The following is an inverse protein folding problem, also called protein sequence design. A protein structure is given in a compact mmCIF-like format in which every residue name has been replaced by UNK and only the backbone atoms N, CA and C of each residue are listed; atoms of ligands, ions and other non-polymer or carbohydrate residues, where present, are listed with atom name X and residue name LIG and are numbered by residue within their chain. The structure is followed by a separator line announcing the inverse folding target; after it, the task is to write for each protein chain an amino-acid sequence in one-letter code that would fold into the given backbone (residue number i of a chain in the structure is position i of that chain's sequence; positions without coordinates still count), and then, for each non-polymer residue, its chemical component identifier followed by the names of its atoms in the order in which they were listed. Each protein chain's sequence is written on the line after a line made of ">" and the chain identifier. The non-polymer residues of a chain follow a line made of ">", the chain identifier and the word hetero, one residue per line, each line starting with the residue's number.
data_IF_558418595917
#
_entry.id   IF_558418595917
#
_cell.length_a   1.000
_cell.length_b   1.000
_cell.length_c   1.000
_cell.angle_alpha   90.00
_cell.angle_beta   90.00
_cell.angle_gamma   90.00
#
_symmetry.space_group_name_H-M   'P 1'
#
loop_
_entity.id
_entity.type
_entity.pdbx_description
1 polymer ?
#
# COMPACT_ATOMS: atom_id res chain seq x y z
N UNK A 1 49.79 29.61 -9.63
CA UNK A 1 49.39 29.00 -10.33
C UNK A 1 48.82 27.55 -9.84
N UNK A 2 47.96 28.09 -8.62
CA UNK A 2 46.68 26.50 -8.92
C UNK A 2 45.77 26.94 -9.11
N UNK A 3 44.83 26.31 -9.55
CA UNK A 3 43.17 26.61 -10.77
C UNK A 3 42.33 26.89 -9.19
N UNK A 4 41.41 28.25 -9.82
CA UNK A 4 40.52 28.49 -9.38
C UNK A 4 38.88 27.24 -9.48
N UNK A 5 38.51 26.82 -8.37
CA UNK A 5 36.68 26.38 -8.81
C UNK A 5 36.58 25.38 -9.39
N UNK A 6 36.56 24.48 -8.30
CA UNK A 6 35.74 23.13 -8.53
C UNK A 6 34.07 23.89 -8.45
N UNK A 7 33.26 23.80 -9.35
CA UNK A 7 31.98 23.87 -9.30
C UNK A 7 31.43 23.33 -7.74
N UNK A 8 30.43 23.58 -7.54
CA UNK A 8 30.09 22.91 -6.47
C UNK A 8 28.75 22.19 -7.39
N UNK A 9 28.49 21.15 -6.99
CA UNK A 9 27.94 19.69 -7.95
C UNK A 9 25.95 20.92 -8.33
N UNK A 10 25.80 20.11 -9.19
CA UNK A 10 24.80 20.68 -9.55
C UNK A 10 23.68 20.40 -8.33
N UNK A 11 22.80 21.78 -7.91
CA UNK A 11 21.83 21.70 -6.77
C UNK A 11 20.67 20.76 -7.31
N UNK A 12 20.50 19.77 -6.59
CA UNK A 12 18.92 19.29 -6.39
C UNK A 12 18.58 18.27 -7.51
N UNK A 13 19.52 17.39 -8.23
CA UNK A 13 18.70 16.10 -8.63
C UNK A 13 18.06 15.25 -6.81
N UNK A 14 16.72 15.14 -6.94
CA UNK A 14 16.51 15.41 -5.93
C UNK A 14 16.72 14.28 -5.31
N UNK A 15 17.31 14.17 -3.75
CA UNK A 15 17.58 13.16 -3.65
C UNK A 15 16.50 12.15 -3.16
N UNK A 16 16.61 10.74 -3.79
CA UNK A 16 15.35 9.61 -3.71
C UNK A 16 15.26 9.20 -2.10
N UNK A 17 16.16 8.95 -1.58
CA UNK A 17 15.77 8.69 0.08
C UNK A 17 15.13 10.43 0.90
N UNK A 18 15.32 11.29 0.56
CA UNK A 18 15.08 12.59 0.98
C UNK A 18 13.61 12.73 0.59
N UNK A 19 13.37 11.98 -0.65
CA UNK A 19 11.53 12.10 -1.16
C UNK A 19 11.06 10.55 -0.62
N UNK A 20 11.64 10.13 -0.47
CA UNK A 20 10.84 8.70 0.07
C UNK A 20 10.63 9.14 1.77
N UNK A 21 11.40 9.09 2.84
CA UNK A 21 11.90 10.03 3.97
C UNK A 21 10.34 10.80 3.91
N UNK A 22 10.17 11.69 3.30
CA UNK A 22 8.78 12.92 3.77
C UNK A 22 7.79 12.20 3.09
N UNK A 23 7.43 11.55 1.82
CA UNK A 23 6.39 10.57 1.84
C UNK A 23 5.95 9.91 2.98
N UNK A 24 6.82 9.41 3.71
CA UNK A 24 6.87 7.82 4.71
C UNK A 24 6.19 8.64 5.93
N UNK A 25 7.04 10.35 6.12
CA UNK A 25 6.42 10.66 7.57
C UNK A 25 5.06 11.39 6.91
N UNK A 26 4.96 11.73 5.92
CA UNK A 26 3.51 12.14 5.63
C UNK A 26 2.18 11.28 5.62
N UNK A 27 2.73 10.25 5.00
CA UNK A 27 1.67 9.05 4.96
C UNK A 27 1.14 8.59 6.47
N UNK A 28 2.10 8.68 7.17
CA UNK A 28 2.10 8.09 9.12
C UNK A 28 1.49 9.13 9.96
N UNK A 29 1.87 10.57 9.59
CA UNK A 29 1.04 11.55 10.38
C UNK A 29 0.11 11.83 10.25
N UNK A 30 -0.42 12.10 8.45
CA UNK A 30 -1.71 12.55 8.22
C UNK A 30 -2.37 12.04 7.34
N UNK A 31 -2.11 10.36 7.11
CA UNK A 31 -3.29 9.57 6.68
C UNK A 31 -3.08 7.86 7.42
N UNK A 32 -2.72 8.23 8.91
CA UNK A 32 -3.10 7.04 9.51
C UNK A 32 -4.42 6.45 9.64
N UNK A 33 -5.77 7.56 9.42
CA UNK A 33 -6.98 6.86 9.52
C UNK A 33 -7.28 5.89 8.28
N UNK A 34 -6.78 6.40 6.98
CA UNK A 34 -6.24 5.63 5.69
C UNK A 34 -5.94 4.23 5.89
N UNK A 35 -4.64 4.18 6.66
CA UNK A 35 -4.14 3.01 6.88
C UNK A 35 -5.43 2.27 7.60
N UNK A 36 -5.51 2.87 8.99
CA UNK A 36 -6.72 2.33 9.78
C UNK A 36 -8.19 1.71 8.86
N UNK A 37 -8.27 2.91 8.13
CA UNK A 37 -9.20 2.23 7.36
C UNK A 37 -9.41 0.67 6.37
N UNK A 38 -8.12 0.87 5.64
CA UNK A 38 -7.43 -0.40 4.96
C UNK A 38 -7.53 -1.78 5.78
N UNK A 39 -6.74 -1.48 7.24
CA UNK A 39 -6.62 -2.54 7.84
C UNK A 39 -8.13 -3.31 8.07
N UNK A 40 -9.09 -2.23 8.16
CA UNK A 40 -10.13 -2.73 9.00
C UNK A 40 -10.98 -3.28 8.03
N UNK A 41 -10.92 -2.82 6.45
CA UNK A 41 -11.91 -3.44 5.55
C UNK A 41 -10.53 -5.10 5.30
N UNK A 42 -9.79 -4.92 5.53
CA UNK A 42 -8.86 -6.35 5.34
C UNK A 42 -9.20 -7.36 6.36
N UNK A 43 -9.55 -6.89 7.51
CA UNK A 43 -9.72 -7.93 8.59
C UNK A 43 -11.36 -8.12 8.31
N UNK A 44 -12.15 -7.16 7.60
CA UNK A 44 -13.44 -7.55 7.37
C UNK A 44 -13.50 -8.88 6.44
N UNK A 45 -12.73 -8.32 5.39
CA UNK A 45 -12.45 -10.10 4.41
C UNK A 45 -11.89 -11.05 4.75
N UNK A 46 -10.62 -10.81 5.88
CA UNK A 46 -10.88 -12.33 6.73
C UNK A 46 -10.69 -12.60 7.45
N UNK A 47 -12.06 -12.31 7.88
CA UNK A 47 -13.18 -12.80 8.58
C UNK A 47 -13.88 -13.73 7.79
N UNK A 48 -14.35 -13.48 6.96
CA UNK A 48 -15.35 -13.87 5.84
C UNK A 48 -14.47 -15.55 5.51
N UNK A 49 -13.15 -15.57 5.34
CA UNK A 49 -12.39 -16.89 5.61
C UNK A 49 -12.57 -17.43 6.42
N UNK A 50 -11.97 -17.00 7.72
CA UNK A 50 -12.09 -17.89 8.90
C UNK A 50 -13.43 -18.66 9.44
N UNK A 51 -14.99 -18.21 8.64
CA UNK A 51 -15.94 -18.25 8.98
C UNK A 51 -16.31 -19.33 7.87
N UNK A 52 -15.44 -19.77 6.95
CA UNK A 52 -16.36 -21.19 6.02
C UNK A 52 -15.29 -22.30 6.69
N UNK A 53 -15.10 -22.38 7.61
CA UNK A 53 -13.84 -23.78 7.47
C UNK A 53 -14.82 -24.27 8.81
N UNK A 54 -15.61 -24.74 8.73
CA UNK A 54 -16.14 -25.53 10.05
C UNK A 54 -16.03 -27.26 9.48
N UNK A 55 -14.05 -27.47 10.28
CA UNK A 55 -14.22 -28.89 10.44
C UNK A 55 -13.38 -28.95 11.39
N UNK A 56 -13.99 -28.10 12.81
CA UNK A 56 -13.26 -28.23 14.03
C UNK A 56 -13.72 -29.18 14.46
N UNK A 57 -12.86 -30.01 14.66
CA UNK A 57 -12.72 -31.06 15.63
C UNK A 57 -12.34 -30.39 17.41
N UNK A 58 -13.83 -30.81 17.98
CA UNK A 58 -13.90 -30.01 19.12
C UNK A 58 -12.76 -30.64 20.23
N UNK A 59 -11.56 -29.80 20.24
CA UNK A 59 -10.44 -29.94 21.37
C UNK A 59 -9.44 -29.21 21.64
N UNK A 60 -9.51 -28.66 20.35
CA UNK A 60 -7.96 -27.59 19.84
C UNK A 60 -8.71 -26.19 19.75
N UNK A 61 -8.11 -25.26 21.10
CA UNK A 61 -8.50 -24.06 21.29
C UNK A 61 -7.26 -23.54 20.21
N UNK A 62 -7.29 -23.16 19.03
CA UNK A 62 -6.63 -22.61 17.99
C UNK A 62 -6.28 -21.21 18.45
N UNK A 63 -5.25 -21.36 18.88
CA UNK A 63 -4.61 -20.29 19.61
C UNK A 63 -3.38 -19.70 18.47
N UNK A 64 -3.44 -18.56 17.71
CA UNK A 64 -2.55 -18.08 16.67
C UNK A 64 -2.19 -18.38 15.71
N UNK A 65 -3.54 -19.46 14.70
CA UNK A 65 -3.37 -18.95 12.86
C UNK A 65 -4.33 -17.47 12.59
N UNK A 66 -2.64 -16.96 11.92
CA UNK A 66 -3.43 -15.83 10.90
C UNK A 66 -4.23 -16.19 9.95
N UNK A 67 -5.23 -15.46 9.88
CA UNK A 67 -6.69 -15.90 9.01
C UNK A 67 -5.53 -16.15 7.30
N UNK A 68 -6.07 -17.14 7.05
CA UNK A 68 -5.57 -17.78 5.66
C UNK A 68 -6.73 -18.29 4.51
N UNK A 69 -6.58 -18.03 3.44
CA UNK A 69 -6.92 -18.45 2.08
C UNK A 69 -6.13 -18.89 0.57
N UNK A 70 -6.43 -19.42 0.19
CA UNK A 70 -6.15 -20.01 -1.40
C UNK A 70 -6.50 -19.58 -2.46
N UNK A 71 -7.79 -18.95 -1.84
CA UNK A 71 -8.70 -17.81 -3.46
C UNK A 71 -8.52 -16.80 -3.65
N UNK A 72 -7.57 -16.64 -4.88
CA UNK A 72 -7.32 -15.43 -4.84
C UNK A 72 -8.67 -14.48 -5.12
N UNK A 73 -9.54 -15.17 -5.66
CA UNK A 73 -11.22 -14.32 -5.85
C UNK A 73 -11.74 -13.83 -4.47
N UNK A 74 -11.38 -14.63 -3.68
CA UNK A 74 -11.49 -14.50 -2.53
C UNK A 74 -11.52 -13.45 -1.73
N UNK A 75 -9.55 -12.64 -2.27
CA UNK A 75 -9.25 -11.54 -1.74
C UNK A 75 -9.26 -10.36 -2.59
N UNK A 76 -9.01 -10.27 -4.19
CA UNK A 76 -9.05 -9.07 -4.21
C UNK A 76 -10.21 -8.38 -4.91
N UNK A 77 -11.45 -9.25 -5.42
CA UNK A 77 -12.91 -8.69 -5.24
C UNK A 77 -13.68 -8.07 -4.54
N UNK A 78 -13.22 -8.91 -2.91
CA UNK A 78 -13.57 -8.38 -2.06
C UNK A 78 -12.72 -7.72 -1.38
N UNK A 79 -11.79 -7.24 -1.26
CA UNK A 79 -10.93 -6.44 -0.77
C UNK A 79 -11.47 -5.20 -1.48
N UNK A 80 -11.41 -4.82 -2.85
CA UNK A 80 -11.80 -3.86 -3.71
C UNK A 80 -13.32 -3.17 -3.34
N UNK A 81 -14.14 -4.46 -3.14
CA UNK A 81 -15.88 -3.88 -3.05
C UNK A 81 -15.84 -3.60 -1.08
N UNK A 82 -14.56 -3.95 -0.68
CA UNK A 82 -15.05 -3.03 0.72
C UNK A 82 -14.46 -1.98 0.99
N UNK A 83 -13.13 -1.26 0.43
CA UNK A 83 -12.82 -0.53 0.03
C UNK A 83 -13.48 0.26 -0.62
N UNK A 84 -14.27 0.02 -1.49
CA UNK A 84 -15.28 0.68 -2.48
C UNK A 84 -16.60 1.37 -0.96
N UNK A 85 -16.89 0.42 -0.72
CA UNK A 85 -18.01 0.64 0.54
C UNK A 85 -17.61 1.30 1.45
N UNK A 86 -16.33 1.31 2.20
CA UNK A 86 -16.15 2.02 3.00
C UNK A 86 -15.53 3.74 2.22
N UNK A 87 -15.86 3.98 0.97
CA UNK A 87 -15.58 5.11 0.15
C UNK A 87 -13.87 5.28 -0.03
N UNK A 88 -13.16 4.80 0.97
CA UNK A 88 -11.47 4.75 0.49
C UNK A 88 -10.98 4.77 -0.83
N UNK A 89 -11.36 3.67 -1.84
CA UNK A 89 -11.09 4.19 -3.33
C UNK A 89 -11.15 5.57 -3.85
N UNK A 90 -12.73 6.33 -3.36
CA UNK A 90 -12.68 7.76 -3.70
C UNK A 90 -11.30 8.45 -3.35
N UNK A 91 -11.52 8.53 -1.82
CA UNK A 91 -10.82 9.54 -1.31
C UNK A 91 -8.62 8.52 -1.47
N UNK A 92 -8.72 7.83 -2.34
CA UNK A 92 -6.96 7.15 -2.39
C UNK A 92 -6.05 8.53 -3.41
N UNK A 93 -6.79 8.97 -4.30
CA UNK A 93 -6.61 9.93 -5.61
C UNK A 93 -6.25 11.15 -4.34
N UNK A 94 -6.90 11.52 -3.40
CA UNK A 94 -6.46 12.82 -2.66
C UNK A 94 -5.20 12.21 -1.79
N UNK A 95 -5.08 11.56 -1.60
CA UNK A 95 -3.88 10.77 -0.42
C UNK A 95 -3.32 10.80 -1.61
N UNK A 96 -2.94 10.11 -2.78
CA UNK A 96 -1.86 9.94 -3.45
C UNK A 96 -1.05 11.80 -4.11
N UNK A 97 -2.42 13.04 -4.56
CA UNK A 97 -2.26 14.43 -4.23
C UNK A 97 -1.37 14.82 -3.44
N UNK A 98 -1.66 14.12 -2.19
CA UNK A 98 -0.71 14.90 -1.05
C UNK A 98 0.56 14.51 -0.51
N UNK A 99 0.46 13.41 -0.63
CA UNK A 99 2.36 12.58 -0.72
C UNK A 99 2.57 12.74 -1.60
N UNK A 100 2.28 13.56 -3.53
CA UNK A 100 3.03 14.02 -4.22
C UNK A 100 3.57 15.01 -3.80
N UNK A 101 2.38 16.38 -3.34
CA UNK A 101 2.84 17.42 -2.77
C UNK A 101 4.48 17.50 -1.71
N UNK A 102 3.94 16.37 -1.09
CA UNK A 102 5.06 15.92 0.34
C UNK A 102 6.62 15.57 -0.61
N UNK A 103 6.56 15.11 -2.07
CA UNK A 103 7.44 15.13 -2.80
C UNK A 103 7.95 15.81 -3.09
N UNK A 104 6.99 17.11 -3.06
CA UNK A 104 7.81 18.13 -4.43
C UNK A 104 8.06 18.75 -5.35
N UNK A 105 7.08 17.70 -6.08
CA UNK A 105 7.10 17.76 -7.40
C UNK A 105 5.66 17.72 -7.37
N UNK A 106 5.04 19.08 -8.53
CA UNK A 106 3.93 19.14 -8.99
C UNK A 106 3.56 17.42 -9.86
N UNK A 107 2.33 17.25 -9.95
CA UNK A 107 1.68 16.24 -10.75
C UNK A 107 1.05 17.23 -11.92
N UNK A 108 1.35 15.72 -12.60
CA UNK A 108 0.99 16.57 -14.39
C UNK A 108 -0.63 16.70 -14.48
N UNK A 109 -1.09 15.67 -13.70
CA UNK A 109 -2.74 15.61 -14.13
C UNK A 109 -3.51 14.74 -12.29
N UNK A 110 -4.58 15.61 -12.37
CA UNK A 110 -5.04 15.25 -10.97
C UNK A 110 -5.16 13.73 -10.97
N UNK A 111 -5.25 12.25 -10.00
CA UNK A 111 -4.84 11.37 -9.64
C UNK A 111 -6.85 10.68 -10.24
N UNK A 112 -7.02 9.49 -10.49
CA UNK A 112 -8.23 8.77 -10.29
C UNK A 112 -8.06 8.02 -9.36
N UNK A 113 -9.45 7.46 -9.31
CA UNK A 113 -9.67 6.17 -8.47
C UNK A 113 -9.59 5.01 -9.28
N UNK A 114 -8.54 5.05 -9.95
CA UNK A 114 -8.56 3.51 -11.61
C UNK A 114 -6.83 3.57 -11.88
N UNK A 115 -6.15 2.57 -12.13
CA UNK A 115 -5.21 2.42 -13.60
C UNK A 115 -5.12 3.42 -13.79
N UNK A 116 -4.02 4.32 -14.25
CA UNK A 116 -2.56 3.32 -13.47
C UNK A 116 -2.25 3.88 -11.83
N UNK A 117 -3.56 5.16 -11.70
CA UNK A 117 -3.10 5.92 -9.91
C UNK A 117 -3.35 4.70 -8.99
N UNK A 118 -4.41 3.93 -8.91
CA UNK A 118 -4.90 3.15 -7.83
C UNK A 118 -4.79 1.57 -8.41
N UNK A 119 -4.35 0.76 -8.03
CA UNK A 119 -4.67 -0.56 -8.48
C UNK A 119 -4.68 -1.47 -7.36
N UNK A 120 -5.65 -2.23 -6.68
CA UNK A 120 -6.02 -2.95 -5.77
C UNK A 120 -4.99 -4.25 -6.18
N UNK A 121 -4.72 -5.04 -5.81
CA UNK A 121 -3.46 -6.49 -5.80
C UNK A 121 -4.06 -7.17 -4.63
N UNK A 122 -3.90 -8.62 -4.60
CA UNK A 122 -3.56 -9.85 -3.70
C UNK A 122 -3.00 -9.29 -2.53
N UNK A 123 -2.20 -8.22 -2.20
CA UNK A 123 -1.45 -8.11 -1.14
C UNK A 123 -1.81 -6.73 -0.40
N UNK A 124 -2.82 -5.93 -1.23
CA UNK A 124 -3.07 -4.68 -1.05
C UNK A 124 -3.56 -3.62 -1.60
N UNK A 125 -3.62 -2.28 -1.55
CA UNK A 125 -3.28 -1.14 -2.41
C UNK A 125 -1.42 -1.07 -2.89
N UNK A 126 -1.94 -0.37 -4.82
CA UNK A 126 -0.99 0.24 -4.94
C UNK A 126 -1.07 1.66 -5.47
N UNK A 127 -0.54 2.61 -4.84
CA UNK A 127 -0.64 4.31 -5.08
C UNK A 127 0.47 4.65 -6.25
N UNK A 128 0.44 4.90 -7.24
CA UNK A 128 1.60 5.00 -8.50
C UNK A 128 0.90 6.76 -9.26
N UNK A 129 2.02 7.50 -8.92
CA UNK A 129 2.50 8.79 -9.67
C UNK A 129 3.73 9.04 -10.76
N UNK A 130 3.65 9.78 -11.58
CA UNK A 130 4.53 10.04 -12.18
C UNK A 130 4.68 11.26 -11.94
N UNK A 131 6.24 12.12 -11.42
CA UNK A 131 6.73 13.41 -11.04
C UNK A 131 7.86 13.44 -11.86
N UNK A 132 7.82 14.10 -13.20
CA UNK A 132 8.71 14.51 -13.99
C UNK A 132 9.51 13.37 -14.61
N UNK A 133 10.63 13.27 -13.89
CA UNK A 133 11.79 12.15 -14.51
C UNK A 133 11.71 10.99 -13.69
N UNK A 134 11.09 10.84 -12.33
CA UNK A 134 10.96 9.85 -11.65
C UNK A 134 9.58 9.29 -11.34
N UNK A 135 9.16 8.22 -10.99
CA UNK A 135 7.35 7.73 -10.48
C UNK A 135 7.93 7.05 -8.95
N UNK A 136 6.75 7.93 -8.08
CA UNK A 136 6.47 7.60 -6.98
C UNK A 136 5.74 6.35 -6.99
N UNK A 137 5.90 5.63 -6.03
CA UNK A 137 5.06 4.00 -6.10
C UNK A 137 5.20 3.87 -4.26
N UNK A 138 3.58 3.93 -3.85
CA UNK A 138 3.82 3.00 -2.54
C UNK A 138 2.73 2.18 -2.40
N UNK A 139 3.31 1.38 -1.78
CA UNK A 139 2.45 0.15 -1.77
C UNK A 139 2.30 -0.06 -0.22
N UNK A 140 0.96 -0.32 0.19
CA UNK A 140 -0.29 -0.50 1.65
C UNK A 140 -0.53 -1.92 1.09
N UNK A 141 0.41 -2.88 1.54
CA UNK A 141 0.55 -3.93 2.19
C UNK A 141 -0.01 -4.65 3.30
N UNK A 142 -1.68 -5.09 3.25
CA UNK A 142 -2.51 -5.59 4.17
C UNK A 142 -2.76 -7.02 4.18
N UNK A 143 -2.66 -7.72 3.25
CA UNK A 143 -1.72 -9.21 3.09
C UNK A 143 -0.56 -9.53 2.49
N UNK A 144 -0.27 -10.95 3.09
CA UNK A 144 0.92 -11.86 2.30
C UNK A 144 0.69 -12.63 1.44
N UNK A 145 1.37 -12.87 0.82
CA UNK A 145 1.31 -13.93 -0.26
C UNK A 145 2.21 -15.13 0.56
N UNK A 146 1.82 -16.52 0.97
CA UNK A 146 2.74 -17.31 1.38
C UNK A 146 2.98 -18.33 0.04
N UNK A 147 4.11 -18.64 -0.53
CA UNK A 147 4.09 -19.56 -1.72
C UNK A 147 5.24 -20.45 -1.44
N UNK A 148 5.28 -20.36 0.45
CA UNK A 148 6.18 -21.84 0.97
C UNK A 148 5.27 -23.57 0.52
N UNK A 149 3.91 -23.63 0.73
CA UNK A 149 3.47 -24.52 0.25
C UNK A 149 3.15 -24.77 -1.12
N UNK A 150 2.30 -26.13 -1.11
CA UNK A 150 2.09 -26.27 -2.20
C UNK A 150 0.99 -25.61 -3.19
N UNK A 151 0.50 -24.81 -2.53
CA UNK A 151 -1.08 -24.16 -2.90
C UNK A 151 -0.07 -22.60 -2.82
N UNK A 152 -0.62 -21.67 -3.18
CA UNK A 152 -0.23 -20.06 -2.86
C UNK A 152 -1.40 -19.82 -2.13
N UNK A 153 -1.31 -19.27 -0.83
CA UNK A 153 -1.85 -19.06 0.35
C UNK A 153 -2.12 -17.50 0.44
N UNK A 154 -2.59 -17.10 0.97
CA UNK A 154 -2.63 -15.30 1.03
C UNK A 154 -3.05 -15.31 2.51
N UNK A 155 -2.78 -14.45 3.25
CA UNK A 155 -2.36 -14.24 4.71
C UNK A 155 -2.85 -12.95 5.01
N UNK A 156 -3.80 -13.10 6.45
CA UNK A 156 -4.08 -11.54 6.66
C UNK A 156 -2.57 -10.76 7.94
N UNK A 157 -1.88 -9.72 7.26
CA UNK A 157 -0.81 -8.87 7.92
C UNK A 157 -1.48 -8.48 9.35
N UNK A 158 -0.61 -8.45 10.15
CA UNK A 158 -0.84 -7.50 11.60
C UNK A 158 -0.69 -6.00 10.99
N UNK A 159 -1.63 -5.39 10.56
CA UNK A 159 -1.92 -3.95 10.60
C UNK A 159 -1.64 -3.97 8.48
N UNK A 160 -0.89 -2.46 8.49
CA UNK A 160 -0.22 -1.88 7.34
C UNK A 160 0.97 -2.28 6.90
N UNK A 161 1.75 -2.52 5.67
CA UNK A 161 2.96 -2.27 5.81
C UNK A 161 2.93 -1.66 4.67
N UNK A 162 3.53 0.06 5.26
CA UNK A 162 3.55 0.81 3.88
C UNK A 162 4.88 0.95 3.59
N UNK A 163 5.62 0.95 1.99
CA UNK A 163 6.43 1.02 1.08
C UNK A 163 6.03 1.99 0.48
N UNK A 164 7.48 3.15 0.76
CA UNK A 164 7.52 4.39 -0.65
C UNK A 164 8.99 3.94 -1.31
N UNK A 165 8.73 4.02 -2.77
CA UNK A 165 9.90 3.52 -3.21
C UNK A 165 9.54 4.93 -4.60
N UNK A 166 10.81 5.59 -4.57
CA UNK A 166 10.67 6.77 -5.93
C UNK A 166 12.41 6.66 -6.89
N UNK A 167 11.55 6.62 -7.92
CA UNK A 167 12.55 6.30 -8.81
C UNK A 167 12.83 6.07 -10.66
#
# INVERSE_FOLDING_TARGET
>A
MSDPSDPPGPPDSADPAGVVDRVERRLSAEHSDVLDGLSTCADAVATEWNGGGDDHTPGETSSAHSPRTTDRDAVVPAFQRALDAAGLLAHLPRVLSDLVTAAGRPMPAPPVAAPPYVVVTSEGVLLRASLGDGRLVVSLRVFDIDRAAVETGYVRRDGVDARVEFR
#
